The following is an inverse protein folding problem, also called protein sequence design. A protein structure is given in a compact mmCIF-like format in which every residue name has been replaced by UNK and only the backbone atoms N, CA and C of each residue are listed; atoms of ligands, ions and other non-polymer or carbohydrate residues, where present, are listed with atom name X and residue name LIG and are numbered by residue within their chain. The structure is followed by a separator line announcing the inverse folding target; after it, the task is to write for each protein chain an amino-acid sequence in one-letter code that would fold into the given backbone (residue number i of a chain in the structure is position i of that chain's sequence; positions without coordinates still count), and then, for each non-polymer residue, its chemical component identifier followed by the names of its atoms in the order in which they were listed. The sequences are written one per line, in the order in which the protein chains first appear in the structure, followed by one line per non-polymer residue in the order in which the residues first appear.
data_IF_884257886098
#
_entry.id   IF_884257886098
#
_cell.length_a   1.000
_cell.length_b   1.000
_cell.length_c   1.000
_cell.angle_alpha   90.00
_cell.angle_beta   90.00
_cell.angle_gamma   90.00
#
_symmetry.space_group_name_H-M   'P 1'
#
loop_
_entity.id
_entity.type
_entity.pdbx_description
1 polymer ?
#
# COMPACT_ATOMS: atom_id res chain seq x y z
N UNK A 1 5.42 -26.00 1.30
CA UNK A 1 4.24 -25.78 0.36
C UNK A 1 4.19 -23.90 1.15
N UNK A 2 4.29 -22.92 0.24
CA UNK A 2 4.11 -21.28 0.56
C UNK A 2 2.41 -21.81 0.37
N UNK A 3 1.56 -21.22 1.41
CA UNK A 3 -0.13 -21.37 1.57
C UNK A 3 -0.15 -19.94 0.87
N UNK A 4 -0.95 -20.19 -0.22
CA UNK A 4 -1.07 -18.82 -1.06
C UNK A 4 -2.64 -18.31 -0.48
N UNK A 5 -1.93 -16.81 0.72
CA UNK A 5 -3.22 -16.66 1.30
C UNK A 5 -4.32 -16.34 0.94
N UNK A 6 -4.28 -15.72 -0.28
CA UNK A 6 -4.90 -15.04 -1.35
C UNK A 6 -6.19 -16.35 -1.71
N UNK A 7 -6.03 -17.46 -1.42
CA UNK A 7 -7.11 -18.12 -1.82
C UNK A 7 -7.87 -18.62 -1.00
N UNK A 8 -8.20 -18.19 0.44
CA UNK A 8 -8.94 -18.46 1.47
C UNK A 8 -9.72 -17.67 1.81
N UNK A 9 -9.99 -16.03 1.36
CA UNK A 9 -10.25 -15.06 1.70
C UNK A 9 -10.48 -14.37 3.18
N UNK A 10 -9.60 -14.95 4.31
CA UNK A 10 -8.74 -14.88 5.13
C UNK A 10 -7.95 -13.86 5.59
N UNK A 11 -8.16 -13.23 7.03
CA UNK A 11 -7.21 -12.26 7.18
C UNK A 11 -5.94 -12.98 7.36
N UNK A 12 -4.23 -12.44 6.80
CA UNK A 12 -2.91 -13.00 7.44
C UNK A 12 -2.91 -12.89 9.01
N UNK A 13 -3.29 -11.89 9.63
CA UNK A 13 -3.32 -11.18 10.45
C UNK A 13 -4.41 -11.75 11.76
N UNK A 14 -5.72 -12.14 11.79
CA UNK A 14 -6.27 -12.72 12.45
C UNK A 14 -7.28 -13.79 12.09
N UNK A 15 -6.85 -14.26 10.63
CA UNK A 15 -7.86 -15.37 10.25
C UNK A 15 -9.33 -14.94 10.31
N UNK A 16 -9.29 -13.79 10.48
CA UNK A 16 -11.25 -13.84 10.27
C UNK A 16 -11.46 -12.84 8.65
N UNK A 17 -12.63 -14.21 8.17
CA UNK A 17 -12.88 -14.06 7.09
C UNK A 17 -13.61 -12.86 6.24
N UNK A 18 -13.62 -11.19 7.30
CA UNK A 18 -14.18 -9.97 7.12
C UNK A 18 -13.49 -9.54 6.33
N UNK A 19 -12.92 -9.72 5.16
CA UNK A 19 -11.97 -8.82 4.80
C UNK A 19 -13.08 -8.24 3.45
N UNK A 20 -12.46 -6.64 2.89
CA UNK A 20 -13.95 -6.24 1.88
C UNK A 20 -12.64 -5.77 1.17
N UNK A 21 -12.93 -5.32 0.09
CA UNK A 21 -12.52 -4.15 -1.04
C UNK A 21 -12.94 -2.78 -0.57
N UNK A 22 -11.69 -2.03 -0.59
CA UNK A 22 -11.76 -0.97 -0.28
C UNK A 22 -11.50 0.54 -0.92
N UNK A 23 -11.98 1.05 -1.07
CA UNK A 23 -11.40 2.52 -1.80
C UNK A 23 -11.25 3.55 -0.72
N UNK A 24 -10.03 4.20 -0.44
CA UNK A 24 -10.21 5.22 0.68
C UNK A 24 -8.76 6.13 0.23
N UNK A 25 -8.60 7.19 1.02
CA UNK A 25 -7.52 8.23 0.90
C UNK A 25 -6.34 7.51 2.20
N UNK A 26 -5.07 7.29 1.29
CA UNK A 26 -3.80 7.64 1.92
C UNK A 26 -2.71 7.79 2.63
N UNK A 27 -2.60 8.25 3.23
CA UNK A 27 -1.41 9.02 3.71
C UNK A 27 -0.52 8.70 3.58
N UNK A 28 0.66 9.76 2.98
CA UNK A 28 2.18 9.21 2.73
C UNK A 28 3.03 10.51 3.05
N UNK A 29 4.15 9.97 3.71
CA UNK A 29 5.07 10.61 3.89
C UNK A 29 6.57 10.87 3.36
N UNK A 30 6.21 11.06 2.05
CA UNK A 30 7.53 11.22 1.59
C UNK A 30 8.17 12.30 1.68
N UNK A 31 9.99 12.54 2.14
CA UNK A 31 10.42 13.15 2.34
C UNK A 31 9.90 14.01 3.30
N UNK A 32 9.54 13.67 4.43
CA UNK A 32 9.03 14.05 5.55
C UNK A 32 7.59 14.97 5.33
N UNK A 33 7.15 15.33 4.51
CA UNK A 33 5.99 15.72 4.22
C UNK A 33 4.75 15.26 4.27
N UNK A 34 3.17 15.68 4.55
CA UNK A 34 2.42 14.63 4.75
C UNK A 34 1.44 14.63 3.45
N UNK A 35 1.38 13.68 2.78
CA UNK A 35 0.74 13.70 1.18
C UNK A 35 -0.62 12.63 1.31
N UNK A 36 -1.84 13.31 0.95
CA UNK A 36 -2.83 12.41 0.60
C UNK A 36 -3.12 11.44 -0.58
N UNK A 37 -3.49 10.44 -1.03
CA UNK A 37 -2.77 9.43 -2.47
C UNK A 37 -4.80 9.37 -1.99
N UNK A 38 -5.61 10.16 -2.85
CA UNK A 38 -6.34 9.77 -3.03
C UNK A 38 -7.01 8.35 -3.41
N UNK A 39 -7.86 7.63 -3.53
CA UNK A 39 -8.60 6.47 -3.99
C UNK A 39 -7.63 5.58 -4.18
N UNK A 40 -7.27 5.00 -3.13
CA UNK A 40 -6.13 3.80 -3.40
C UNK A 40 -7.08 2.44 -3.10
N UNK A 41 -7.30 1.65 -4.18
CA UNK A 41 -8.33 0.86 -3.39
C UNK A 41 -6.99 -0.68 -2.91
N UNK A 42 -7.69 -1.05 -1.98
CA UNK A 42 -6.84 -2.02 -1.12
C UNK A 42 -7.82 -2.89 -0.41
N UNK A 43 -7.79 -4.30 0.08
CA UNK A 43 -8.09 -5.12 1.02
C UNK A 43 -7.90 -4.70 2.48
N UNK A 44 -9.25 -4.83 3.12
CA UNK A 44 -9.08 -4.39 4.61
C UNK A 44 -9.73 -4.97 5.45
N UNK A 45 -9.91 -5.99 6.70
CA UNK A 45 -10.12 -6.47 7.15
C UNK A 45 -10.92 -5.38 8.26
N UNK A 46 -11.92 -6.33 8.51
CA UNK A 46 -12.57 -4.97 9.26
C UNK A 46 -12.75 -5.58 10.88
N UNK A 47 -12.55 -6.83 11.30
CA UNK A 47 -11.89 -7.18 12.58
C UNK A 47 -10.96 -6.47 13.33
N UNK A 48 -9.73 -6.81 12.62
CA UNK A 48 -8.35 -6.44 13.53
C UNK A 48 -7.55 -5.06 12.60
N UNK A 49 -8.26 -4.79 11.72
CA UNK A 49 -8.09 -3.23 10.27
C UNK A 49 -6.54 -3.38 9.65
N UNK A 50 -6.15 -4.91 9.50
CA UNK A 50 -5.31 -5.22 8.41
C UNK A 50 -5.43 -4.56 7.07
N UNK A 51 -4.73 -4.42 6.38
CA UNK A 51 -5.07 -4.12 5.19
C UNK A 51 -3.73 -4.54 4.35
N UNK A 52 -4.11 -4.91 3.26
CA UNK A 52 -3.47 -5.80 1.90
C UNK A 52 -3.63 -5.11 0.43
N UNK A 53 -2.50 -4.49 -0.07
CA UNK A 53 -2.62 -3.59 -1.21
C UNK A 53 -1.99 -4.34 -2.16
N UNK A 54 -2.63 -4.36 -3.17
CA UNK A 54 -2.35 -5.31 -4.60
C UNK A 54 -1.22 -4.69 -5.30
N UNK A 55 -0.37 -5.49 -6.08
CA UNK A 55 0.72 -4.98 -6.73
C UNK A 55 0.60 -3.62 -7.68
N UNK A 56 -1.40 -3.66 -8.27
CA UNK A 56 -1.59 -2.88 -9.21
C UNK A 56 -1.95 -1.17 -8.06
N UNK A 57 -2.10 -1.29 -6.93
CA UNK A 57 -2.51 -0.18 -5.93
C UNK A 57 -1.55 0.13 -5.44
N UNK A 58 -0.04 -1.05 -5.42
CA UNK A 58 1.35 -0.29 -5.10
C UNK A 58 2.17 0.90 -6.27
N UNK A 59 1.59 0.07 -7.20
CA UNK A 59 1.98 0.92 -8.80
C UNK A 59 1.38 1.96 -9.15
N UNK A 60 0.27 2.05 -8.53
CA UNK A 60 -1.23 3.67 -8.55
C UNK A 60 -0.16 4.36 -7.27
N UNK A 61 -0.08 4.03 -6.16
CA UNK A 61 0.56 4.97 -5.25
C UNK A 61 2.17 5.53 -5.47
N UNK A 62 3.30 4.22 -6.13
CA UNK A 62 4.30 4.76 -6.97
C UNK A 62 4.59 5.88 -8.05
N UNK A 63 3.49 5.87 -9.18
CA UNK A 63 3.25 6.28 -10.14
C UNK A 63 2.70 8.35 -9.36
N UNK A 64 1.99 7.94 -8.44
CA UNK A 64 1.16 9.87 -7.70
C UNK A 64 2.41 10.31 -7.35
N UNK A 65 3.02 9.22 -6.42
CA UNK A 65 3.98 9.76 -5.46
C UNK A 65 5.71 10.38 -6.35
N UNK A 66 5.81 9.68 -7.69
CA UNK A 66 6.60 9.93 -8.99
C UNK A 66 5.70 11.38 -9.36
N UNK A 67 4.65 11.05 -9.79
CA UNK A 67 4.39 12.64 -10.60
C UNK A 67 4.09 13.59 -9.74
N UNK A 68 4.29 13.87 -8.39
CA UNK A 68 4.57 14.56 -7.62
C UNK A 68 5.94 14.92 -7.27
N UNK A 69 7.20 14.69 -8.01
CA UNK A 69 8.47 14.01 -7.78
C UNK A 69 8.88 14.41 -5.95
N UNK A 70 8.42 13.37 -5.70
CA UNK A 70 7.97 13.44 -4.12
C UNK A 70 8.80 11.62 -3.70
N UNK A 71 8.87 11.03 -4.59
CA UNK A 71 10.28 9.90 -4.51
C UNK A 71 11.43 10.52 -4.11
N UNK A 72 12.50 9.87 -3.05
CA UNK A 72 13.14 10.12 -2.73
C UNK A 72 14.18 10.23 -4.15
N UNK A 73 14.78 11.69 -4.28
CA UNK A 73 16.09 11.41 -5.53
C UNK A 73 16.99 10.51 -4.84
N UNK A 74 17.12 9.59 -4.91
CA UNK A 74 18.97 8.55 -5.17
C UNK A 74 19.50 9.51 -5.48
N UNK A 75 20.08 10.03 -4.53
CA UNK A 75 21.25 10.85 -4.79
C UNK A 75 22.47 9.68 -5.72
N UNK A 76 22.61 9.84 -6.37
CA UNK A 76 23.77 8.77 -7.09
C UNK A 76 25.07 9.55 -6.43
N UNK A 77 25.23 8.49 -5.80
CA UNK A 77 26.69 8.83 -4.71
C UNK A 77 28.10 9.00 -5.71
N UNK A 78 28.48 9.82 -6.48
CA UNK A 78 29.75 10.66 -6.69
C UNK A 78 30.28 9.70 -5.70
N UNK A 79 30.76 8.67 -5.76
CA UNK A 79 32.09 8.18 -5.96
C UNK A 79 33.10 8.99 -6.31
N UNK A 80 33.96 10.08 -5.42
CA UNK A 80 35.12 11.11 -6.14
C UNK A 80 36.04 9.80 -5.85
#
# INVERSE_FOLDING_TARGET
MGINIKLLGRCPDCDSPNIKDVIEDRPSFPGGKKIIIPNVPHEKCFDCGERSYDHNSMVYMEAFLAKKNLLPRVKKRKTG
#
